data_IF_596339455629
#
_entry.id   IF_596339455629
#
_cell.length_a   1.000
_cell.length_b   1.000
_cell.length_c   1.000
_cell.angle_alpha   90.00
_cell.angle_beta   90.00
_cell.angle_gamma   90.00
#
_symmetry.space_group_name_H-M   'P 1'
#
loop_
_entity.id
_entity.type
_entity.pdbx_description
1 polymer ?
#
# COMPACT_ATOMS: atom_id res chain seq x y z
N UNK A 1 -19.89 10.42 78.05
CA UNK A 1 -19.55 11.25 76.99
C UNK A 1 -17.92 11.30 76.76
N UNK A 2 -17.80 10.68 75.62
CA UNK A 2 -16.28 10.98 74.60
C UNK A 2 -15.96 10.45 73.53
N UNK A 3 -16.32 11.24 72.41
CA UNK A 3 -16.58 10.90 70.77
C UNK A 3 -15.14 11.10 70.27
N UNK A 4 -15.28 9.79 69.18
CA UNK A 4 -14.46 10.15 68.42
C UNK A 4 -12.72 10.26 68.35
N UNK A 5 -12.04 9.04 67.56
CA UNK A 5 -11.14 8.85 66.63
C UNK A 5 -11.17 8.36 65.50
N UNK A 6 -11.96 8.46 64.23
CA UNK A 6 -12.40 7.54 63.27
C UNK A 6 -11.33 9.04 62.24
N UNK A 7 -10.21 8.74 61.71
CA UNK A 7 -9.35 9.36 60.88
C UNK A 7 -8.54 8.38 60.15
N UNK A 8 -9.03 8.44 58.46
CA UNK A 8 -7.81 8.16 57.17
C UNK A 8 -7.15 6.92 57.49
N UNK A 9 -8.57 5.88 56.71
CA UNK A 9 -7.77 5.06 55.59
C UNK A 9 -8.92 4.89 54.15
N UNK A 10 -8.66 6.10 53.78
CA UNK A 10 -9.57 6.40 52.45
C UNK A 10 -8.91 7.13 51.40
N UNK A 11 -7.59 7.09 51.27
CA UNK A 11 -7.07 7.94 50.27
C UNK A 11 -6.03 7.08 49.25
N UNK A 12 -5.67 6.02 49.74
CA UNK A 12 -4.79 5.14 48.83
C UNK A 12 -4.77 4.01 47.40
N UNK A 13 -6.32 4.11 47.61
CA UNK A 13 -6.95 3.19 46.13
C UNK A 13 -7.37 3.89 45.14
N UNK A 14 -7.50 5.29 45.45
CA UNK A 14 -7.51 5.78 43.94
C UNK A 14 -6.57 6.37 42.98
N UNK A 15 -5.44 6.51 43.47
CA UNK A 15 -4.36 6.68 42.73
C UNK A 15 -3.83 5.71 42.09
N UNK A 16 -3.90 4.16 42.52
CA UNK A 16 -3.33 3.20 41.84
C UNK A 16 -4.21 2.34 40.35
N UNK A 17 -5.87 3.43 40.42
CA UNK A 17 -5.98 3.23 38.97
C UNK A 17 -5.80 4.19 38.03
N UNK A 18 -5.33 5.10 38.57
CA UNK A 18 -4.91 5.95 37.34
C UNK A 18 -3.50 5.88 36.86
N UNK A 19 -2.67 4.96 37.09
CA UNK A 19 -1.53 4.61 36.56
C UNK A 19 -1.84 3.11 35.48
N UNK A 20 -2.71 2.41 35.58
CA UNK A 20 -3.23 1.31 34.83
C UNK A 20 -3.10 2.02 33.06
N UNK A 21 -4.56 2.66 33.39
CA UNK A 21 -4.79 3.89 32.18
C UNK A 21 -3.73 4.29 31.67
N UNK A 22 -2.42 4.68 32.10
CA UNK A 22 -1.62 5.39 31.51
C UNK A 22 -0.41 4.04 30.46
N UNK A 23 -1.00 2.97 30.57
CA UNK A 23 -0.26 1.88 29.91
C UNK A 23 -0.98 2.23 28.58
N UNK A 24 -2.09 2.81 27.91
CA UNK A 24 -2.28 2.48 26.66
C UNK A 24 -2.14 4.06 26.24
N UNK A 25 -1.14 5.48 26.58
CA UNK A 25 -1.01 6.36 26.08
C UNK A 25 0.64 6.61 24.88
N UNK A 26 0.80 5.29 24.51
CA UNK A 26 1.51 4.85 22.75
C UNK A 26 0.13 5.11 22.09
N UNK A 27 -0.99 5.43 22.09
CA UNK A 27 -1.87 5.37 21.48
C UNK A 27 -2.15 6.56 20.97
N UNK A 28 -1.94 7.17 19.76
CA UNK A 28 -2.12 8.43 19.03
C UNK A 28 -1.56 8.85 17.98
N UNK A 29 -1.94 8.94 16.62
CA UNK A 29 -2.50 10.42 16.11
C UNK A 29 -4.04 10.43 15.14
N UNK A 30 -4.32 9.04 15.45
CA UNK A 30 -5.98 9.20 14.78
C UNK A 30 -6.91 9.14 15.52
N UNK A 31 -7.39 10.01 15.28
CA UNK A 31 -8.97 9.76 16.70
C UNK A 31 -10.23 9.14 15.89
N UNK A 32 -10.18 8.13 16.23
CA UNK A 32 -11.29 7.45 15.57
C UNK A 32 -12.43 7.32 16.75
N UNK A 33 -13.58 7.58 15.80
CA UNK A 33 -14.67 6.44 16.56
C UNK A 33 -14.80 5.94 17.35
N UNK A 34 -15.46 5.44 18.44
CA UNK A 34 -15.80 4.59 19.57
C UNK A 34 -15.96 3.37 19.36
N UNK A 35 -17.23 3.53 18.65
CA UNK A 35 -17.78 2.02 17.84
C UNK A 35 -16.62 1.55 16.46
N UNK A 36 -15.87 2.09 16.25
CA UNK A 36 -14.74 1.74 15.07
C UNK A 36 -13.97 0.69 16.16
N UNK A 37 -13.01 1.56 17.30
CA UNK A 37 -12.34 0.90 17.98
C UNK A 37 -12.58 0.10 18.69
N UNK A 38 -13.99 -0.26 18.77
CA UNK A 38 -14.49 -1.83 19.38
C UNK A 38 -14.62 -2.48 18.56
N UNK A 39 -14.78 -2.43 17.26
CA UNK A 39 -15.11 -3.35 16.19
C UNK A 39 -13.25 -3.80 16.09
N UNK A 40 -12.54 -2.58 15.97
CA UNK A 40 -11.24 -3.17 15.31
C UNK A 40 -10.53 -4.18 16.57
N UNK A 41 -10.81 -3.82 17.95
CA UNK A 41 -10.29 -4.72 18.83
C UNK A 41 -10.89 -6.01 18.84
N UNK A 42 -12.26 -6.11 18.65
CA UNK A 42 -13.20 -7.60 18.40
C UNK A 42 -12.39 -8.31 17.49
N UNK A 43 -11.74 -7.37 16.03
CA UNK A 43 -10.80 -8.56 15.00
C UNK A 43 -9.53 -8.56 15.13
N UNK A 44 -8.39 -7.87 16.32
CA UNK A 44 -7.67 -8.43 16.34
C UNK A 44 -7.26 -9.49 17.11
N UNK A 45 -6.07 -10.44 16.54
CA UNK A 45 -5.97 -11.44 17.13
C UNK A 45 -4.57 -11.69 17.70
N UNK A 46 -4.55 -12.16 19.15
CA UNK A 46 -3.09 -12.44 19.61
C UNK A 46 -2.39 -12.96 19.11
N UNK A 47 -2.77 -13.89 18.37
CA UNK A 47 -1.24 -14.36 16.99
C UNK A 47 -0.65 -13.72 15.72
N UNK A 48 -1.09 -12.51 15.53
CA UNK A 48 -1.13 -11.41 14.60
C UNK A 48 0.61 -10.76 15.29
N UNK A 49 1.37 -10.61 14.44
CA UNK A 49 2.72 -10.03 14.21
C UNK A 49 3.12 -9.49 12.77
N UNK A 50 4.14 -8.50 12.90
CA UNK A 50 4.72 -7.84 11.84
C UNK A 50 5.41 -9.03 10.89
N UNK A 51 4.03 -8.83 9.48
CA UNK A 51 5.11 -9.16 8.61
C UNK A 51 3.76 -10.03 7.98
N UNK A 52 4.16 -10.91 6.47
CA UNK A 52 3.32 -11.87 6.31
C UNK A 52 3.33 -13.16 6.81
N UNK A 53 2.39 -14.05 6.95
CA UNK A 53 2.56 -15.27 7.16
C UNK A 53 3.07 -16.31 7.00
N UNK A 54 3.39 -16.47 5.51
CA UNK A 54 3.88 -17.57 5.02
C UNK A 54 5.75 -17.02 5.23
N UNK A 55 6.20 -16.34 5.63
CA UNK A 55 7.38 -16.26 6.00
C UNK A 55 7.66 -16.38 7.68
N UNK A 56 6.65 -16.88 8.41
CA UNK A 56 6.48 -17.00 9.19
C UNK A 56 6.35 -18.50 9.35
N UNK A 57 5.77 -19.28 8.82
CA UNK A 57 5.51 -20.78 8.24
C UNK A 57 6.95 -21.24 7.92
N UNK A 58 7.76 -20.32 7.10
CA UNK A 58 9.17 -21.04 6.81
C UNK A 58 10.55 -20.62 7.97
N UNK A 59 10.06 -19.41 8.86
CA UNK A 59 11.17 -19.77 9.37
C UNK A 59 10.85 -20.60 10.90
N UNK A 60 11.86 -21.73 11.08
CA UNK A 60 11.30 -22.46 12.76
C UNK A 60 11.07 -21.63 13.94
N UNK A 61 9.80 -22.53 14.68
CA UNK A 61 9.12 -21.49 15.90
C UNK A 61 9.96 -21.14 16.63
N UNK A 62 11.35 -21.81 17.02
CA UNK A 62 12.32 -21.73 18.10
C UNK A 62 12.79 -20.51 17.42
N UNK A 63 13.13 -20.11 16.57
CA UNK A 63 13.67 -18.77 15.67
C UNK A 63 12.87 -17.84 15.91
N UNK A 64 11.86 -17.84 15.79
CA UNK A 64 10.59 -17.06 16.09
C UNK A 64 10.35 -16.53 17.09
N UNK A 65 10.33 -17.22 17.95
CA UNK A 65 10.37 -16.94 19.58
C UNK A 65 11.57 -16.34 20.17
N UNK A 66 12.89 -16.49 19.79
CA UNK A 66 13.60 -15.64 20.02
C UNK A 66 13.82 -14.19 19.19
N UNK A 67 13.79 -13.79 17.96
CA UNK A 67 13.90 -13.18 16.89
C UNK A 67 12.38 -12.39 17.26
N UNK A 68 11.22 -12.62 17.65
CA UNK A 68 9.79 -12.24 17.52
C UNK A 68 10.06 -10.80 18.53
N UNK A 69 11.01 -10.33 19.92
CA UNK A 69 10.57 -9.10 20.46
C UNK A 69 12.06 -8.36 19.79
N UNK A 70 12.59 -8.64 18.76
CA UNK A 70 13.12 -7.77 17.65
C UNK A 70 12.78 -8.04 16.31
N UNK A 71 11.90 -8.35 15.77
CA UNK A 71 11.27 -8.65 14.72
C UNK A 71 10.28 -7.85 14.89
N UNK A 72 9.15 -8.11 15.53
CA UNK A 72 7.75 -7.24 15.92
C UNK A 72 8.46 -6.02 16.74
N UNK A 73 9.15 -6.14 17.69
CA UNK A 73 9.65 -5.19 18.60
C UNK A 73 8.36 -4.52 19.29
N UNK A 74 8.35 -3.06 19.51
CA UNK A 74 7.48 -1.76 20.11
C UNK A 74 6.35 -1.93 18.86
N UNK A 75 6.33 -2.44 17.82
CA UNK A 75 5.52 -2.21 16.85
C UNK A 75 4.57 -3.18 16.72
N UNK A 76 4.33 -4.64 17.49
CA UNK A 76 3.64 -5.59 17.57
C UNK A 76 1.62 -4.84 17.64
N UNK A 77 1.58 -4.38 18.57
CA UNK A 77 0.34 -4.06 18.39
C UNK A 77 -0.14 -3.20 17.71
N UNK A 78 1.06 -2.13 16.85
CA UNK A 78 0.38 -1.92 15.66
C UNK A 78 -0.14 -2.66 14.48
N UNK A 79 0.92 -3.38 14.23
CA UNK A 79 0.53 -4.61 13.12
C UNK A 79 -0.59 -5.01 13.64
N UNK A 80 -1.16 -5.34 14.88
CA UNK A 80 -2.45 -6.09 15.20
C UNK A 80 -3.48 -5.05 14.38
N UNK A 81 -3.96 -3.81 15.27
CA UNK A 81 -4.55 -2.89 14.41
C UNK A 81 -4.80 -3.02 12.80
N UNK A 82 -3.01 -3.12 12.19
CA UNK A 82 -3.21 -3.30 11.15
C UNK A 82 -4.00 -4.25 10.50
N UNK A 83 -3.75 -5.60 10.86
CA UNK A 83 -3.81 -6.44 10.74
C UNK A 83 -5.81 -6.71 10.82
N UNK A 84 -6.49 -6.03 11.80
CA UNK A 84 -7.62 -6.17 12.21
C UNK A 84 -8.30 -4.88 11.46
N UNK A 85 -7.80 -3.79 11.06
CA UNK A 85 -8.48 -2.73 9.85
C UNK A 85 -8.61 -3.39 8.09
N UNK A 86 -7.49 -4.30 8.02
CA UNK A 86 -7.37 -5.37 6.96
C UNK A 86 -9.10 -6.40 6.88
N UNK A 87 -9.23 -6.72 7.87
CA UNK A 87 -10.00 -7.66 8.66
C UNK A 87 -11.45 -7.13 7.97
N UNK A 88 -11.58 -5.95 9.01
CA UNK A 88 -13.12 -5.21 8.89
C UNK A 88 -13.64 -4.91 7.60
N UNK A 89 -12.52 -4.66 6.57
CA UNK A 89 -12.72 -3.48 5.28
C UNK A 89 -13.52 -2.82 5.39
N UNK A 90 -13.68 -1.94 6.16
CA UNK A 90 -14.19 -0.03 6.31
C UNK A 90 -13.49 0.80 5.97
N UNK A 91 -12.54 0.35 5.22
CA UNK A 91 -11.82 1.59 4.85
C UNK A 91 -10.45 0.89 3.80
N UNK A 92 -9.97 1.60 2.99
CA UNK A 92 -8.72 1.42 2.02
C UNK A 92 -7.90 0.72 2.13
N UNK A 93 -7.00 -0.11 1.86
CA UNK A 93 -5.56 -0.42 1.99
C UNK A 93 -4.83 0.60 2.43
N UNK A 94 -4.55 1.76 1.66
CA UNK A 94 -4.01 2.87 1.67
C UNK A 94 -4.20 3.43 3.34
N UNK A 95 -5.23 3.87 3.63
CA UNK A 95 -5.85 4.14 4.92
C UNK A 95 -5.07 3.67 5.90
N UNK A 96 -5.39 1.85 5.93
CA UNK A 96 -4.86 1.28 6.91
C UNK A 96 -3.36 1.45 6.92
N UNK A 97 -2.26 1.35 5.87
CA UNK A 97 -0.87 1.22 5.97
C UNK A 97 -0.54 2.82 6.47
N UNK A 98 -0.61 3.87 5.92
CA UNK A 98 -0.68 5.65 6.37
C UNK A 98 -1.20 5.34 8.07
N UNK A 99 -1.66 4.84 8.64
CA UNK A 99 -2.35 4.94 9.70
C UNK A 99 -0.72 3.93 10.52
N UNK A 100 -0.47 2.60 10.06
CA UNK A 100 0.12 2.01 10.61
C UNK A 100 1.55 2.96 10.74
N UNK A 101 2.08 3.56 9.65
CA UNK A 101 3.21 3.88 9.69
C UNK A 101 2.88 5.12 10.62
N UNK A 102 2.21 5.70 10.72
CA UNK A 102 1.98 6.98 11.39
C UNK A 102 1.82 6.72 12.78
N UNK A 103 1.17 5.47 13.73
CA UNK A 103 1.21 5.09 14.62
C UNK A 103 2.54 4.18 15.37
N UNK A 104 3.54 3.43 14.21
CA UNK A 104 4.92 3.57 14.50
C UNK A 104 5.98 4.47 14.62
N UNK A 105 5.68 5.47 13.75
CA UNK A 105 6.22 6.86 13.50
C UNK A 105 6.15 7.36 15.33
N UNK A 106 4.88 7.64 15.67
CA UNK A 106 4.59 8.11 17.06
C UNK A 106 5.44 7.20 17.96
N UNK A 107 5.50 5.72 17.79
CA UNK A 107 6.06 4.88 19.07
C UNK A 107 7.94 5.42 18.76
N UNK A 108 8.19 5.66 18.45
CA UNK A 108 9.19 6.31 17.88
C UNK A 108 10.03 7.32 18.37
N UNK A 109 8.86 7.98 17.97
CA UNK A 109 8.84 9.64 19.02
C UNK A 109 8.98 9.88 20.65
N UNK A 110 8.52 8.72 20.60
CA UNK A 110 7.77 8.92 22.22
C UNK A 110 9.40 7.85 23.20
N UNK A 111 10.30 7.44 22.42
CA UNK A 111 10.98 6.43 22.17
C UNK A 111 10.87 5.11 23.19
N UNK A 112 9.57 5.39 23.15
CA UNK A 112 8.78 3.98 23.75
C UNK A 112 9.64 2.23 23.48
N UNK A 113 10.19 2.65 22.76
CA UNK A 113 11.20 0.91 22.28
C UNK A 113 11.73 0.60 23.30
N UNK A 114 12.05 -0.51 22.86
CA UNK A 114 13.17 -1.13 23.97
C UNK A 114 14.15 -1.86 23.00
N UNK A 115 15.06 -2.32 24.12
CA UNK A 115 16.34 -2.56 23.33
C UNK A 115 17.48 -1.72 22.27
N UNK A 116 17.45 -2.01 21.20
CA UNK A 116 18.02 -1.54 20.12
C UNK A 116 17.94 0.12 19.78
N UNK A 117 16.40 0.22 19.92
CA UNK A 117 16.09 1.60 20.08
C UNK A 117 15.94 2.39 21.20
N UNK A 118 17.01 2.01 22.23
CA UNK A 118 16.90 2.93 23.27
C UNK A 118 18.65 3.10 23.22
N UNK A 119 19.39 3.04 22.41
CA UNK A 119 20.67 3.72 21.84
C UNK A 119 20.83 4.77 21.23
N UNK A 120 21.45 5.94 22.43
CA UNK A 120 21.62 6.95 22.28
C UNK A 120 22.07 7.38 20.83
N UNK A 121 21.75 8.28 20.16
CA UNK A 121 22.23 8.71 18.95
C UNK A 121 21.89 7.75 17.34
N UNK A 122 21.63 6.67 17.79
CA UNK A 122 21.50 5.58 16.74
C UNK A 122 19.74 5.32 17.14
N UNK A 123 19.64 4.52 17.93
CA UNK A 123 18.07 3.87 18.40
C UNK A 123 16.68 4.52 17.29
N UNK A 124 16.57 6.16 17.12
CA UNK A 124 15.43 6.93 16.85
C UNK A 124 15.65 6.85 15.30
N UNK A 125 16.74 6.62 14.63
CA UNK A 125 16.71 6.30 13.31
C UNK A 125 16.97 4.93 12.89
N UNK A 126 17.39 3.83 13.61
CA UNK A 126 16.75 2.60 13.42
C UNK A 126 15.46 2.32 13.47
N UNK A 127 14.85 3.08 14.62
CA UNK A 127 13.17 2.52 14.96
C UNK A 127 12.45 3.28 13.51
N UNK A 128 12.89 4.14 13.16
CA UNK A 128 11.91 4.93 11.94
C UNK A 128 12.53 4.32 10.72
N UNK A 129 13.80 4.15 10.71
CA UNK A 129 14.02 3.04 9.86
C UNK A 129 13.47 1.84 9.36
N UNK A 130 13.36 1.31 10.22
CA UNK A 130 12.28 -0.21 10.25
C UNK A 130 10.68 -0.06 10.72
N UNK A 131 10.04 1.49 10.67
CA UNK A 131 8.69 1.44 10.73
C UNK A 131 8.91 1.64 9.45
N UNK A 132 9.38 2.57 8.52
CA UNK A 132 9.94 2.89 6.84
C UNK A 132 9.74 1.42 6.02
N UNK A 133 11.05 0.16 6.54
CA UNK A 133 10.45 -1.04 5.98
C UNK A 133 9.58 -1.63 5.85
N UNK A 134 9.02 -1.44 6.49
CA UNK A 134 7.39 -1.91 7.09
C UNK A 134 6.27 -1.25 6.05
N UNK A 135 6.21 -0.20 6.39
CA UNK A 135 5.16 0.42 5.44
C UNK A 135 5.80 0.11 3.88
N UNK A 136 6.68 -0.10 3.62
CA UNK A 136 7.31 -0.16 2.18
C UNK A 136 7.05 -1.92 1.60
N UNK A 137 6.94 -2.48 2.58
CA UNK A 137 6.64 -3.95 2.37
C UNK A 137 4.77 -4.25 2.22
N UNK A 138 4.48 -3.21 2.78
CA UNK A 138 2.96 -3.52 2.82
C UNK A 138 1.96 -1.88 1.74
N UNK A 139 2.92 -1.04 1.43
CA UNK A 139 1.91 -0.38 0.54
C UNK A 139 2.36 -0.63 -1.13
N UNK A 140 1.47 -1.67 -1.18
CA UNK A 140 2.39 -2.11 -2.47
C UNK A 140 1.03 -3.66 -2.80
N UNK A 141 1.05 -3.75 -4.26
CA UNK A 141 0.08 -5.07 -4.33
C UNK A 141 0.00 -6.16 -3.70
N UNK A 142 1.04 -6.76 -2.93
CA UNK A 142 1.28 -7.33 -2.25
C UNK A 142 0.37 -7.15 -0.64
N UNK A 143 0.37 -6.46 -0.65
CA UNK A 143 0.17 -5.99 0.76
C UNK A 143 -1.83 -6.20 0.47
N UNK A 144 -2.15 -5.94 -0.95
CA UNK A 144 -3.49 -5.51 -1.81
C UNK A 144 -4.42 -7.35 -1.53
N UNK A 145 -3.59 -8.81 -1.61
CA UNK A 145 -3.75 -9.94 -1.37
C UNK A 145 -4.18 -10.13 0.11
N UNK A 146 -3.93 -9.26 1.38
CA UNK A 146 -3.96 -9.25 2.76
C UNK A 146 -5.13 -8.35 2.84
N UNK A 147 -5.34 -7.76 1.71
CA UNK A 147 -6.80 -6.97 2.17
C UNK A 147 -8.13 -6.98 1.61
N UNK A 148 -7.77 -8.51 0.90
CA UNK A 148 -9.40 -8.88 -0.11
C UNK A 148 -9.50 -8.13 -1.32
N UNK A 149 -8.85 -7.46 -1.43
CA UNK A 149 -9.28 -6.48 -2.93
C UNK A 149 -9.70 -7.68 -4.56
N UNK A 150 -10.01 -6.77 -5.26
CA UNK A 150 -10.03 -7.22 -6.83
C UNK A 150 -9.89 -6.19 -7.56
N UNK A 151 -8.55 -6.87 -8.64
CA UNK A 151 -7.97 -6.37 -9.77
C UNK A 151 -9.33 -4.92 -10.06
N UNK A 152 -9.05 -3.90 -10.33
CA UNK A 152 -9.94 -2.55 -11.05
C UNK A 152 -9.35 -1.07 -11.44
N UNK A 153 -9.31 -0.51 -12.56
CA UNK A 153 -8.89 0.41 -12.13
C UNK A 153 -9.79 1.14 -13.67
N UNK A 154 -9.40 2.77 -14.02
CA UNK A 154 -10.36 3.55 -15.10
C UNK A 154 -8.72 3.93 -15.96
N UNK A 155 -9.42 4.35 -17.24
CA UNK A 155 -8.60 5.33 -18.45
C UNK A 155 -9.65 6.79 -17.86
N UNK A 156 -9.32 7.47 -17.25
CA UNK A 156 -9.85 8.86 -17.22
C UNK A 156 -9.64 10.24 -18.16
N UNK A 157 -8.43 9.95 -18.86
CA UNK A 157 -7.65 10.92 -19.91
C UNK A 157 -6.83 10.48 -20.93
N UNK A 158 -6.81 10.60 -21.93
CA UNK A 158 -5.73 10.33 -23.12
C UNK A 158 -5.46 11.48 -23.79
N UNK A 159 -4.20 11.23 -23.96
CA UNK A 159 -3.56 12.40 -24.71
C UNK A 159 -2.95 10.80 -25.70
N UNK A 160 -2.85 11.72 -27.01
CA UNK A 160 -1.88 11.28 -28.17
C UNK A 160 -0.85 12.12 -29.44
N UNK A 161 0.08 12.28 -29.75
CA UNK A 161 1.04 12.67 -30.33
C UNK A 161 1.93 11.58 -31.48
N UNK A 162 2.05 12.06 -32.56
CA UNK A 162 2.90 11.92 -33.26
C UNK A 162 4.17 12.79 -33.27
N UNK A 163 5.19 11.97 -32.86
CA UNK A 163 7.25 12.62 -32.96
C UNK A 163 7.41 12.46 -34.53
N UNK A 164 7.25 13.64 -35.20
CA UNK A 164 8.15 13.73 -36.16
C UNK A 164 9.04 13.50 -36.13
N UNK A 165 10.37 12.40 -36.66
CA UNK A 165 11.68 12.20 -36.89
C UNK A 165 12.31 12.60 -37.71
N UNK A 166 13.47 13.12 -37.95
CA UNK A 166 13.49 13.77 -39.36
C UNK A 166 14.88 12.78 -39.94
N UNK A 167 15.52 11.75 -39.11
CA UNK A 167 16.24 10.85 -39.33
C UNK A 167 15.94 9.52 -39.05
N UNK A 168 14.99 9.24 -38.58
CA UNK A 168 14.29 8.07 -38.27
C UNK A 168 12.39 7.68 -38.90
N UNK A 169 12.19 6.48 -38.83
CA UNK A 169 10.70 6.82 -39.03
C UNK A 169 10.16 7.93 -38.19
N UNK A 170 8.35 8.57 -38.57
CA UNK A 170 7.75 8.99 -37.36
C UNK A 170 7.47 7.66 -36.29
N UNK A 171 7.44 8.73 -34.86
CA UNK A 171 7.16 7.69 -34.26
C UNK A 171 5.30 8.31 -33.35
N UNK A 172 4.94 7.58 -33.04
CA UNK A 172 3.50 7.47 -32.10
C UNK A 172 3.42 6.99 -30.52
N UNK A 173 2.93 8.21 -30.04
CA UNK A 173 3.14 8.37 -28.26
C UNK A 173 1.37 8.31 -27.98
N UNK A 174 0.54 7.05 -26.84
CA UNK A 174 -0.07 7.45 -26.30
C UNK A 174 -0.02 7.37 -24.77
N UNK A 175 -0.47 8.56 -24.17
CA UNK A 175 -0.51 8.70 -22.62
C UNK A 175 -1.74 8.32 -21.93
N UNK A 176 -1.77 7.77 -21.27
CA UNK A 176 -3.55 7.94 -20.71
C UNK A 176 -3.36 8.04 -18.96
N UNK A 177 -4.11 8.15 -18.63
CA UNK A 177 -4.07 9.21 -17.23
C UNK A 177 -4.94 7.65 -16.57
N UNK A 178 -4.74 7.07 -15.46
CA UNK A 178 -5.01 5.99 -14.87
C UNK A 178 -5.38 5.96 -13.39
N UNK A 179 -6.78 6.07 -13.39
CA UNK A 179 -7.64 6.27 -11.67
C UNK A 179 -7.28 4.93 -11.03
N UNK A 180 -7.33 4.47 -10.07
CA UNK A 180 -7.21 3.53 -9.16
C UNK A 180 -8.63 3.49 -8.60
N UNK A 181 -9.64 2.95 -8.65
CA UNK A 181 -10.95 3.02 -8.32
C UNK A 181 -11.41 2.04 -7.22
N UNK A 182 -10.48 1.17 -7.09
CA UNK A 182 -10.33 0.22 -6.11
C UNK A 182 -10.08 0.40 -4.39
N UNK A 183 -10.44 -0.45 -3.59
CA UNK A 183 -9.77 0.37 -2.07
C UNK A 183 -8.61 -0.64 -1.73
N UNK A 184 -7.56 -1.25 -2.74
CA UNK A 184 -6.37 -1.45 -2.31
C UNK A 184 -5.59 -1.23 -3.51
N UNK A 185 -4.20 -1.01 -3.19
CA UNK A 185 -2.88 -0.36 -4.19
C UNK A 185 -3.21 -1.28 -5.17
N UNK A 186 -2.94 -0.53 -6.52
CA UNK A 186 -2.73 -1.13 -7.85
C UNK A 186 -1.75 -1.53 -8.62
N UNK A 187 -0.63 -2.64 -8.68
CA UNK A 187 0.27 -2.42 -9.69
C UNK A 187 -0.26 -2.50 -11.18
N UNK A 188 -0.25 -1.35 -11.95
CA UNK A 188 -0.49 -1.04 -13.04
C UNK A 188 0.70 -1.18 -14.58
N UNK A 189 -0.07 -1.60 -15.87
CA UNK A 189 0.87 -1.00 -16.74
C UNK A 189 -0.06 -1.24 -17.80
N UNK A 190 0.61 -0.40 -19.10
CA UNK A 190 -0.22 0.20 -20.04
C UNK A 190 0.37 -1.13 -21.41
N UNK A 191 -0.56 -1.07 -22.22
CA UNK A 191 -0.41 -1.81 -23.42
C UNK A 191 -1.11 -1.37 -24.87
N UNK A 192 -0.11 -1.64 -25.93
CA UNK A 192 -0.84 -0.62 -27.07
C UNK A 192 -0.82 -1.75 -28.49
N UNK A 193 -1.91 -1.83 -28.63
CA UNK A 193 -1.84 -2.93 -29.82
C UNK A 193 -2.38 -2.44 -31.24
N UNK A 194 -2.12 -2.84 -32.18
CA UNK A 194 -3.14 -2.56 -33.24
C UNK A 194 -4.79 -3.23 -33.16
N UNK A 195 -4.91 -2.93 -34.37
CA UNK A 195 -6.51 -3.16 -34.64
C UNK A 195 -6.60 -4.43 -34.77
N UNK A 196 -5.73 -5.33 -35.55
CA UNK A 196 -5.98 -7.16 -35.11
C UNK A 196 -5.69 -7.69 -33.83
N UNK A 197 -5.23 -7.03 -33.01
CA UNK A 197 -4.71 -7.26 -31.32
C UNK A 197 -3.17 -7.68 -32.05
N UNK A 198 -2.35 -7.05 -32.43
CA UNK A 198 -1.11 -7.31 -32.41
C UNK A 198 -0.68 -6.18 -31.43
N UNK A 199 0.61 -6.81 -30.23
CA UNK A 199 1.06 -5.63 -29.40
C UNK A 199 2.12 -4.99 -29.86
N UNK A 200 1.96 -3.87 -29.96
CA UNK A 200 3.18 -2.89 -30.32
C UNK A 200 3.85 -2.74 -29.15
N UNK A 201 3.76 -2.59 -28.07
CA UNK A 201 4.58 -1.86 -26.73
C UNK A 201 3.86 -1.99 -25.06
N UNK A 202 4.42 -2.10 -24.51
CA UNK A 202 3.98 -1.82 -22.98
C UNK A 202 4.65 -1.41 -22.19
N UNK A 203 4.14 -0.30 -21.42
CA UNK A 203 5.07 0.29 -20.49
C UNK A 203 4.56 0.17 -18.86
N UNK A 204 5.38 0.51 -17.79
CA UNK A 204 6.37 0.30 -17.50
C UNK A 204 7.42 -0.59 -18.44
N UNK A 205 8.76 -0.28 -19.11
CA UNK A 205 9.08 -1.76 -19.34
C UNK A 205 9.94 -2.16 -17.87
N UNK A 206 10.25 -1.84 -17.01
CA UNK A 206 11.33 -2.11 -16.14
C UNK A 206 10.68 -2.86 -14.96
N UNK A 207 9.62 -1.84 -14.16
CA UNK A 207 8.93 -2.20 -13.04
C UNK A 207 7.52 -1.10 -12.95
N UNK A 208 6.16 -2.05 -13.17
CA UNK A 208 5.17 -1.86 -12.88
C UNK A 208 4.57 -0.79 -11.79
N UNK A 209 4.01 0.17 -11.78
CA UNK A 209 3.97 1.43 -11.21
C UNK A 209 2.81 0.99 -9.67
N UNK A 210 3.18 1.01 -8.50
CA UNK A 210 1.69 1.24 -7.74
C UNK A 210 1.23 2.52 -7.57
N UNK A 211 0.03 2.26 -7.72
CA UNK A 211 -1.09 3.23 -7.60
C UNK A 211 -2.07 3.22 -6.58
N UNK A 212 -1.81 4.39 -5.52
CA UNK A 212 -3.50 4.10 -4.36
C UNK A 212 -4.32 3.69 -4.36
N UNK A 213 -5.26 3.38 -4.01
CA UNK A 213 -6.69 4.16 -3.47
C UNK A 213 -7.32 5.22 -3.97
N UNK A 214 -7.94 5.61 -4.72
CA UNK A 214 -8.28 6.93 -5.10
C UNK A 214 -7.27 7.90 -5.64
N UNK A 215 -5.60 6.86 -6.17
CA UNK A 215 -4.67 8.19 -6.70
C UNK A 215 -5.14 7.94 -8.12
N UNK A 216 -4.31 8.89 -9.11
CA UNK A 216 -4.49 8.31 -10.33
C UNK A 216 -2.59 8.77 -10.62
N UNK A 217 -2.00 7.85 -11.82
CA UNK A 217 -1.08 8.22 -12.48
C UNK A 217 -0.86 8.18 -14.16
N UNK A 218 -0.13 8.84 -14.74
CA UNK A 218 -0.25 8.97 -15.69
C UNK A 218 1.13 7.89 -16.83
N UNK A 219 0.73 7.15 -17.24
CA UNK A 219 1.39 6.17 -18.64
C UNK A 219 1.41 6.89 -19.86
N UNK A 220 2.61 6.43 -20.41
CA UNK A 220 2.97 6.66 -22.05
C UNK A 220 3.10 5.55 -22.69
N UNK A 221 2.66 4.76 -23.65
CA UNK A 221 3.31 3.98 -24.78
C UNK A 221 3.35 4.27 -25.80
N UNK A 222 4.10 3.60 -26.68
CA UNK A 222 4.60 4.21 -27.88
C UNK A 222 5.07 2.96 -28.28
N UNK A 223 5.79 3.71 -30.10
CA UNK A 223 6.49 2.88 -30.76
C UNK A 223 8.12 3.66 -30.88
N UNK A 224 8.81 4.89 -30.06
CA UNK A 224 10.02 5.42 -30.37
C UNK A 224 10.92 4.46 -28.89
N UNK A 225 10.51 3.34 -28.71
CA UNK A 225 11.64 2.53 -28.15
C UNK A 225 11.79 1.11 -28.90
N UNK A 226 10.77 0.81 -29.64
CA UNK A 226 10.19 -0.44 -30.47
C UNK A 226 10.70 -0.18 -31.58
N UNK A 227 11.67 -1.35 -31.93
CA UNK A 227 12.56 -1.27 -33.42
C UNK A 227 11.82 -1.89 -34.59
N UNK A 228 10.50 -2.44 -34.08
CA UNK A 228 9.52 -3.21 -34.93
C UNK A 228 8.31 -2.29 -35.31
N UNK A 229 8.43 -1.01 -34.73
CA UNK A 229 7.49 -0.36 -35.48
C UNK A 229 7.14 0.62 -35.14
N UNK A 230 6.79 1.62 -36.29
CA UNK A 230 6.97 3.15 -36.52
C UNK A 230 5.64 3.83 -36.80
N UNK A 231 4.86 4.85 -37.01
CA UNK A 231 3.78 5.09 -37.05
C UNK A 231 3.14 4.93 -38.33
N UNK A 232 3.85 4.06 -39.56
CA UNK A 232 3.52 3.69 -40.70
C UNK A 232 2.77 2.28 -40.65
N UNK A 233 3.74 1.60 -39.71
CA UNK A 233 3.17 0.33 -39.45
C UNK A 233 1.80 0.49 -38.35
N UNK A 234 1.15 1.46 -38.07
CA UNK A 234 0.62 1.63 -37.56
C UNK A 234 -1.45 1.54 -38.41
N UNK A 235 -1.98 1.03 -37.80
CA UNK A 235 -4.03 1.47 -38.97
C UNK A 235 -4.14 2.47 -38.14
N UNK A 236 -4.99 2.76 -39.14
CA UNK A 236 -5.74 4.34 -38.53
C UNK A 236 -6.28 4.35 -36.83
N UNK A 237 -6.24 3.42 -36.25
CA UNK A 237 -6.95 3.14 -35.28
C UNK A 237 -5.97 2.12 -33.90
N UNK A 238 -5.50 2.71 -32.79
CA UNK A 238 -4.74 1.51 -32.29
C UNK A 238 -5.44 1.32 -30.79
N UNK A 239 -5.53 0.62 -30.20
CA UNK A 239 -6.03 -0.06 -28.61
C UNK A 239 -5.08 0.28 -27.44
N UNK A 240 -5.41 0.85 -26.68
CA UNK A 240 -4.58 1.15 -25.68
C UNK A 240 -5.33 0.33 -24.47
N UNK A 241 -4.79 -0.60 -23.47
CA UNK A 241 -5.55 -1.26 -22.20
C UNK A 241 -4.74 -1.46 -21.72
N UNK A 242 -5.29 -0.96 -19.78
CA UNK A 242 -4.71 -0.60 -18.59
C UNK A 242 -4.78 -2.51 -18.14
N UNK A 243 -3.63 -2.65 -17.46
CA UNK A 243 -3.70 -4.01 -16.98
C UNK A 243 -3.31 -3.56 -15.55
N UNK A 244 -3.98 -4.30 -14.49
CA UNK A 244 -3.72 -4.52 -13.19
C UNK A 244 -3.30 -5.98 -13.05
N UNK A 245 -2.40 -5.89 -11.75
CA UNK A 245 -1.95 -7.28 -10.98
C UNK A 245 -3.14 -7.77 -10.33
N UNK A 246 -3.19 -8.93 -10.24
CA UNK A 246 -4.24 -9.93 -9.47
C UNK A 246 -3.86 -10.07 -8.01
N UNK A 247 -4.28 -10.10 -7.25
CA UNK A 247 -3.79 -10.30 -5.98
C UNK A 247 -3.72 -11.96 -5.46
N UNK A 248 -4.35 -12.70 -6.18
CA UNK A 248 -4.68 -14.23 -5.92
C UNK A 248 -3.66 -15.28 -6.15
N UNK A 249 -2.58 -14.64 -6.39
CA UNK A 249 -1.34 -15.40 -6.53
C UNK A 249 0.12 -14.62 -6.39
N UNK A 250 0.67 -14.98 -5.55
CA UNK A 250 1.90 -14.82 -5.15
C UNK A 250 2.99 -15.14 -5.60
N UNK A 251 2.43 -15.36 -7.08
CA UNK A 251 3.01 -16.29 -8.06
C UNK A 251 3.86 -14.55 -8.97
N UNK A 252 5.21 -14.74 -8.87
CA UNK A 252 6.30 -14.17 -9.66
C UNK A 252 5.87 -14.32 -11.04
N UNK A 253 4.74 -14.61 -11.89
CA UNK A 253 4.30 -14.83 -12.98
C UNK A 253 3.29 -13.30 -13.36
N UNK A 254 3.54 -12.61 -14.70
CA UNK A 254 2.91 -11.42 -15.13
C UNK A 254 1.07 -11.59 -14.91
N UNK A 255 1.06 -11.64 -14.00
CA UNK A 255 -0.75 -12.69 -14.00
C UNK A 255 -1.37 -11.25 -13.95
N UNK A 256 -1.59 -10.25 -14.65
CA UNK A 256 -2.03 -8.77 -15.10
C UNK A 256 -3.26 -9.34 -15.61
N UNK A 257 -4.17 -8.61 -15.48
CA UNK A 257 -5.96 -9.09 -16.33
C UNK A 257 -6.11 -7.56 -16.74
N UNK A 258 -6.61 -7.16 -17.90
CA UNK A 258 -7.13 -5.97 -18.76
C UNK A 258 -8.37 -5.76 -17.67
N UNK A 259 -8.48 -4.72 -16.95
CA UNK A 259 -8.93 -3.70 -16.44
C UNK A 259 -9.91 -2.76 -16.94
N UNK A 260 -9.27 -2.12 -18.12
CA UNK A 260 -10.39 -1.04 -19.17
C UNK A 260 -8.69 -0.74 -20.44
N UNK A 261 -10.08 -0.39 -21.66
CA UNK A 261 -9.13 -0.34 -22.53
C UNK A 261 -9.92 0.98 -23.58
N UNK A 262 -9.09 1.68 -24.25
CA UNK A 262 -9.98 2.44 -25.21
C UNK A 262 -9.20 2.40 -26.57
N UNK A 263 -9.63 2.71 -27.45
CA UNK A 263 -9.44 2.84 -28.83
C UNK A 263 -9.10 4.47 -29.07
N UNK A 264 -7.92 4.60 -29.51
CA UNK A 264 -7.00 6.16 -30.12
C UNK A 264 -6.88 5.88 -31.81
N UNK A 265 -7.45 7.01 -32.25
CA UNK A 265 -6.91 7.56 -33.21
C UNK A 265 -5.72 8.16 -33.64
N UNK A 266 -4.45 7.22 -34.57
CA UNK A 266 -3.57 7.53 -34.92
C UNK A 266 -3.60 8.89 -35.71
N UNK A 267 -4.23 9.10 -36.72
CA UNK A 267 -4.17 10.31 -37.65
C UNK A 267 -5.71 10.77 -37.23
N UNK A 268 -5.29 12.35 -36.73
CA UNK A 268 -6.69 13.07 -36.33
C UNK A 268 -7.36 13.39 -37.45
N UNK A 269 -8.74 13.04 -37.83
CA UNK A 269 -9.19 12.68 -39.23
C UNK A 269 -9.61 14.25 -39.63
N UNK A 270 -8.76 14.53 -40.99
CA UNK A 270 -8.52 15.83 -41.60
C UNK A 270 -10.38 16.63 -41.40
N UNK A 271 -10.03 17.66 -40.20
CA UNK A 271 -11.24 18.26 -40.14
C UNK A 271 -11.29 19.11 -41.11
N UNK A 272 -12.54 18.79 -42.16
CA UNK A 272 -12.91 19.80 -43.42
C UNK A 272 -12.97 20.85 -42.91
#
# INVERSE_FOLDING_TARGET
MRARRLIVVGSLITVLAACLTARNATDAPVALPADYVAREAANMDPADRCGPAFIQDHVPAGLISVMGPVIDGPFRPVCRRHDACYRLNEHTQSWCDDRMRDEMLAICDLQAGSGAYRVPGIGLSLCRFHAGVYYAAINNTYGAYAHIGQPGGEITGVRSRVIDDAITDDEFTVCVDVANTTDIVQEYDVEMHTEDGVRVDREPDTYETNVRAGESAEFCVGTNATPLWSLKDLSDTVYVSIRADTPENFAFTNDMVIVDSIAVAVRPSATP
#
